data_IF_478426644114
#
_entry.id   IF_478426644114
#
_cell.length_a   1.000
_cell.length_b   1.000
_cell.length_c   1.000
_cell.angle_alpha   90.00
_cell.angle_beta   90.00
_cell.angle_gamma   90.00
#
_symmetry.space_group_name_H-M   'P 1'
#
loop_
_entity.id
_entity.type
_entity.pdbx_description
1 polymer ?
#
# COMPACT_ATOMS: atom_id res chain seq x y z
N UNK A 1 -22.08 -8.62 8.68
CA UNK A 1 -20.87 -9.09 8.72
C UNK A 1 -19.97 -8.00 7.74
N UNK A 2 -19.14 -7.35 8.87
CA UNK A 2 -17.99 -6.36 7.84
C UNK A 2 -17.02 -7.14 7.01
N UNK A 3 -16.29 -6.46 6.17
CA UNK A 3 -15.64 -6.63 5.27
C UNK A 3 -14.34 -5.74 5.61
N UNK A 4 -13.23 -5.98 4.19
CA UNK A 4 -12.18 -5.52 4.44
C UNK A 4 -10.97 -5.65 3.80
N UNK A 5 -10.83 -5.19 2.87
CA UNK A 5 -9.59 -5.21 1.71
C UNK A 5 -8.18 -4.63 2.14
N UNK A 6 -7.50 -5.51 2.17
CA UNK A 6 -6.00 -5.67 2.15
C UNK A 6 -4.81 -5.21 1.14
N UNK A 7 -4.36 -4.59 0.56
CA UNK A 7 -2.99 -4.69 -0.31
C UNK A 7 -2.18 -4.52 0.40
N UNK A 8 -1.36 -5.37 -0.05
CA UNK A 8 0.52 -5.57 0.24
C UNK A 8 0.97 -5.51 -1.31
N UNK A 9 1.97 -4.40 -1.27
CA UNK A 9 2.90 -3.92 -2.02
C UNK A 9 3.91 -3.86 -2.32
N UNK A 10 4.84 -4.42 -3.17
CA UNK A 10 6.04 -4.61 -3.31
C UNK A 10 6.41 -3.92 -4.21
N UNK A 11 7.52 -3.16 -4.26
CA UNK A 11 8.47 -2.88 -5.82
C UNK A 11 7.83 -1.65 -6.37
N UNK A 12 8.91 -0.76 -6.82
CA UNK A 12 8.71 1.10 -7.35
C UNK A 12 7.28 1.03 -8.02
N UNK A 13 7.13 0.50 -9.04
CA UNK A 13 5.91 0.40 -10.33
C UNK A 13 5.07 0.63 -9.43
N UNK A 14 4.86 -0.26 -8.59
CA UNK A 14 3.38 -1.00 -8.00
C UNK A 14 3.26 0.15 -6.83
N UNK A 15 3.83 0.37 -6.06
CA UNK A 15 4.13 1.42 -4.98
C UNK A 15 3.69 3.02 -5.36
N UNK A 16 4.38 3.12 -6.57
CA UNK A 16 4.13 4.64 -7.10
C UNK A 16 2.63 4.70 -7.50
N UNK A 17 2.13 3.35 -8.18
CA UNK A 17 0.78 3.82 -8.47
C UNK A 17 0.07 3.72 -7.44
N UNK A 18 0.02 2.93 -6.09
CA UNK A 18 -0.96 3.06 -5.23
C UNK A 18 -0.83 4.75 -4.19
N UNK A 19 0.46 5.37 -4.62
CA UNK A 19 0.52 6.31 -4.51
C UNK A 19 -0.44 7.61 -4.82
N UNK A 20 -0.08 7.11 -6.56
CA UNK A 20 -0.52 8.43 -7.22
C UNK A 20 -1.97 7.77 -7.40
N UNK A 21 -2.80 6.67 -6.87
CA UNK A 21 -4.27 6.35 -6.43
C UNK A 21 -4.47 6.96 -5.18
N UNK A 22 -3.96 7.24 -4.16
CA UNK A 22 -4.35 7.90 -3.35
C UNK A 22 -4.25 6.77 -2.09
N UNK A 23 -3.74 5.33 -2.44
CA UNK A 23 -4.36 4.42 -1.65
C UNK A 23 -3.14 3.91 -0.81
N UNK A 24 -2.15 4.78 -0.56
CA UNK A 24 -0.70 4.65 -0.09
C UNK A 24 -0.38 6.13 0.07
N UNK A 25 -0.32 6.53 1.44
CA UNK A 25 0.53 8.08 1.82
C UNK A 25 2.18 7.60 1.89
N UNK A 26 2.81 8.31 1.05
CA UNK A 26 3.76 8.61 0.65
C UNK A 26 5.02 8.34 1.78
N UNK A 27 4.72 8.85 2.86
CA UNK A 27 5.47 8.38 4.03
C UNK A 27 5.18 7.54 4.48
N UNK A 28 4.09 6.07 4.29
CA UNK A 28 4.00 4.92 4.57
C UNK A 28 4.81 3.90 3.88
N UNK A 29 5.47 4.39 3.09
CA UNK A 29 6.24 3.60 2.05
C UNK A 29 7.57 3.29 3.20
N UNK A 30 8.05 2.02 3.58
CA UNK A 30 9.25 1.60 4.11
C UNK A 30 9.96 0.94 2.91
N UNK A 31 11.54 0.33 2.80
CA UNK A 31 12.36 0.46 2.08
C UNK A 31 12.98 -0.86 2.74
N UNK A 32 12.66 -2.11 2.47
CA UNK A 32 12.95 -3.47 2.69
C UNK A 32 14.24 -3.83 1.86
N UNK A 33 15.37 -4.13 1.93
CA UNK A 33 16.73 -4.53 1.35
C UNK A 33 16.44 -3.64 -0.10
N UNK A 34 16.28 -2.53 0.32
CA UNK A 34 16.69 -1.36 -0.71
C UNK A 34 15.33 -1.47 -2.21
N UNK A 35 14.13 -2.22 -1.80
CA UNK A 35 12.93 -2.36 -2.26
C UNK A 35 11.62 -1.57 -1.87
N UNK A 36 11.02 -1.01 -2.18
CA UNK A 36 9.71 -0.03 -1.21
C UNK A 36 8.80 -1.52 -1.24
N UNK A 37 8.05 -1.11 0.00
CA UNK A 37 7.12 -2.04 0.47
C UNK A 37 6.04 -1.17 1.34
N UNK A 38 4.92 -1.40 0.84
CA UNK A 38 3.36 -0.63 1.38
C UNK A 38 2.16 -1.39 1.54
N UNK A 39 1.65 -1.39 2.89
CA UNK A 39 0.59 -1.76 3.38
C UNK A 39 -0.68 -1.47 3.73
N UNK A 40 -1.75 -1.52 3.33
CA UNK A 40 -3.22 -0.72 3.53
C UNK A 40 -4.25 -1.76 3.94
N UNK A 41 -4.79 -1.45 5.03
CA UNK A 41 -6.13 -2.02 4.91
C UNK A 41 -7.72 -1.05 5.27
N UNK A 42 -8.62 -1.48 4.57
CA UNK A 42 -9.89 -0.45 4.20
C UNK A 42 -10.56 -1.71 4.39
N UNK A 43 -11.35 -1.06 5.64
CA UNK A 43 -12.97 -1.41 6.10
C UNK A 43 -13.89 -1.23 5.32
N UNK A 44 -14.92 -2.10 5.04
CA UNK A 44 -16.42 -1.37 4.68
C UNK A 44 -17.26 -2.59 5.27
N UNK A 45 -18.61 -1.79 5.43
CA UNK A 45 -19.75 -1.33 6.11
C UNK A 45 -20.29 -2.80 5.60
#
# INVERSE_FOLDING_TARGET
ASSATILNLVGENTVQAAIKAGLVHPQAVLRVAGVPHAQTVKFSS
#
